data_IF_899793498674
#
_entry.id   IF_899793498674
#
_cell.length_a   1.000
_cell.length_b   1.000
_cell.length_c   1.000
_cell.angle_alpha   90.00
_cell.angle_beta   90.00
_cell.angle_gamma   90.00
#
_symmetry.space_group_name_H-M   'P 1'
#
loop_
_entity.id
_entity.type
_entity.pdbx_description
1 polymer ?
#
# COMPACT_ATOMS: atom_id res chain seq x y z
N UNK A 1 4.13 -44.45 15.62
CA UNK A 1 3.06 -43.26 15.21
C UNK A 1 4.29 -41.93 15.22
N UNK A 2 4.81 -41.36 14.02
CA UNK A 2 5.18 -40.43 14.09
C UNK A 2 3.66 -39.03 14.20
N UNK A 3 4.25 -38.15 15.22
CA UNK A 3 3.40 -37.28 15.34
C UNK A 3 4.38 -35.95 15.05
N UNK A 4 3.24 -35.77 13.63
CA UNK A 4 3.87 -34.83 12.49
C UNK A 4 3.51 -33.36 13.20
N UNK A 5 4.74 -32.71 14.08
CA UNK A 5 4.39 -31.60 14.24
C UNK A 5 3.47 -30.62 13.27
N UNK A 6 3.03 -30.08 13.90
CA UNK A 6 1.86 -29.02 12.55
C UNK A 6 3.42 -28.31 11.96
N UNK A 7 3.35 -28.38 10.66
CA UNK A 7 3.81 -27.16 9.54
C UNK A 7 3.63 -25.47 10.18
N UNK A 8 4.24 -24.99 11.14
CA UNK A 8 3.65 -23.96 11.74
C UNK A 8 3.33 -23.11 10.56
N UNK A 9 2.09 -22.94 9.46
CA UNK A 9 2.53 -22.17 8.05
C UNK A 9 2.21 -20.57 8.44
N UNK A 10 3.25 -19.96 8.46
CA UNK A 10 3.38 -18.34 8.17
C UNK A 10 1.94 -17.90 7.72
N UNK A 11 1.49 -17.24 9.06
CA UNK A 11 0.18 -16.29 8.00
C UNK A 11 0.49 -14.65 7.77
N UNK A 12 -0.41 -14.74 6.78
CA UNK A 12 -0.03 -13.10 6.01
C UNK A 12 -1.16 -12.44 6.06
N UNK A 13 -1.16 -10.85 6.44
CA UNK A 13 -2.07 -10.07 6.17
C UNK A 13 -1.55 -9.05 5.11
N UNK A 14 -2.69 -8.89 4.35
CA UNK A 14 -2.12 -7.59 2.83
C UNK A 14 -3.17 -6.46 3.30
N UNK A 15 -2.84 -5.98 3.16
CA UNK A 15 -3.80 -4.34 3.61
C UNK A 15 -3.36 -3.22 1.94
N UNK A 16 -4.19 -2.09 1.93
CA UNK A 16 -3.34 -1.06 0.76
C UNK A 16 -4.75 0.50 1.38
N UNK A 17 -4.32 1.25 0.32
CA UNK A 17 -5.12 2.61 0.48
C UNK A 17 -5.67 3.09 1.83
N UNK A 18 -5.22 3.12 2.45
CA UNK A 18 -5.42 3.57 3.64
C UNK A 18 -5.90 5.06 4.08
N UNK A 19 -4.91 5.64 3.52
CA UNK A 19 -4.67 6.78 3.32
C UNK A 19 -5.06 8.02 5.19
N UNK A 20 -4.28 7.40 5.92
CA UNK A 20 -4.28 8.06 6.68
C UNK A 20 -4.11 9.52 6.91
N UNK A 21 -4.68 10.12 7.86
CA UNK A 21 -4.35 11.74 8.23
C UNK A 21 -4.41 11.77 9.94
N UNK A 22 -3.93 12.40 10.13
CA UNK A 22 -3.68 13.39 11.57
C UNK A 22 -5.10 13.13 12.17
N UNK A 23 -6.07 14.04 11.36
CA UNK A 23 -7.51 14.54 11.56
C UNK A 23 -8.77 13.54 11.20
N UNK A 24 -8.55 12.67 10.89
CA UNK A 24 -9.57 11.49 10.71
C UNK A 24 -9.28 10.38 11.88
N UNK A 25 -9.54 10.55 13.30
CA UNK A 25 -9.24 9.91 14.53
C UNK A 25 -10.17 8.25 14.44
N UNK A 26 -11.41 8.45 14.06
CA UNK A 26 -11.96 6.96 13.52
C UNK A 26 -11.46 6.36 12.57
N UNK A 27 -10.59 6.94 11.33
CA UNK A 27 -9.96 5.89 10.90
C UNK A 27 -8.94 5.38 11.79
N UNK A 28 -8.30 6.65 12.47
CA UNK A 28 -6.75 6.15 13.07
C UNK A 28 -7.00 5.21 14.40
N UNK A 29 -8.35 5.14 14.64
CA UNK A 29 -9.27 4.48 15.93
C UNK A 29 -9.45 2.46 15.37
N UNK A 30 -9.75 2.52 13.61
CA UNK A 30 -10.09 1.62 12.73
C UNK A 30 -8.62 1.24 12.82
N UNK A 31 -7.67 1.58 12.53
CA UNK A 31 -6.73 0.83 12.31
C UNK A 31 -5.73 0.60 13.38
N UNK A 32 -5.77 0.80 14.17
CA UNK A 32 -4.98 0.58 15.66
C UNK A 32 -6.32 -0.66 16.14
N UNK A 33 -6.89 -0.68 16.36
CA UNK A 33 -8.22 -1.53 16.76
C UNK A 33 -7.46 -2.81 15.62
N UNK A 34 -7.37 -3.25 14.09
CA UNK A 34 -7.02 -3.75 12.95
C UNK A 34 -5.50 -4.40 13.30
N UNK A 35 -4.54 -3.11 13.85
CA UNK A 35 -3.20 -3.71 14.52
C UNK A 35 -3.42 -4.73 16.08
N UNK A 36 -4.31 -4.28 16.56
CA UNK A 36 -4.30 -5.07 17.89
C UNK A 36 -5.09 -6.53 17.57
N UNK A 37 -6.20 -6.45 16.46
CA UNK A 37 -6.74 -7.41 17.27
C UNK A 37 -6.60 -8.80 15.75
N UNK A 38 -6.08 -8.01 14.82
CA UNK A 38 -5.96 -8.85 13.47
C UNK A 38 -4.56 -8.94 13.34
N UNK A 39 -3.76 -8.04 13.22
CA UNK A 39 -2.41 -7.92 12.88
C UNK A 39 -1.22 -8.55 14.01
N UNK A 40 -1.48 -8.35 14.99
CA UNK A 40 -0.58 -9.18 15.73
C UNK A 40 -0.80 -10.25 15.84
N UNK A 41 -1.58 -10.91 15.18
CA UNK A 41 -2.26 -12.65 15.54
C UNK A 41 -1.44 -13.49 14.21
N UNK A 42 -0.66 -12.76 13.36
CA UNK A 42 -0.18 -13.46 12.03
C UNK A 42 1.82 -12.94 11.99
N UNK A 43 2.33 -13.49 11.48
CA UNK A 43 3.62 -13.21 11.21
C UNK A 43 3.85 -11.75 10.49
N UNK A 44 3.27 -11.93 9.34
CA UNK A 44 3.60 -10.63 8.56
C UNK A 44 2.46 -9.87 7.94
N UNK A 45 2.45 -8.75 8.15
CA UNK A 45 1.84 -7.44 7.32
C UNK A 45 2.25 -6.97 6.12
N UNK A 46 1.55 -6.71 5.10
CA UNK A 46 1.93 -5.88 4.19
C UNK A 46 0.88 -5.19 3.91
N UNK A 47 1.94 -4.08 3.79
CA UNK A 47 1.04 -2.33 3.46
C UNK A 47 1.15 -2.40 2.09
N UNK A 48 0.65 -2.70 0.79
CA UNK A 48 1.01 -2.21 -0.52
C UNK A 48 0.41 -0.46 -0.64
N UNK A 49 1.16 0.07 -0.29
CA UNK A 49 0.98 1.71 -0.51
C UNK A 49 -0.11 2.37 0.06
N UNK A 50 -0.13 4.04 -0.06
CA UNK A 50 -1.03 4.87 0.22
C UNK A 50 -1.45 4.67 1.99
N UNK A 51 -0.21 4.09 2.41
CA UNK A 51 -0.78 4.33 3.77
C UNK A 51 -1.43 5.49 4.40
N UNK A 52 -0.44 6.59 4.20
CA UNK A 52 -0.82 8.02 4.73
C UNK A 52 -0.98 8.84 3.44
N UNK A 53 -1.82 9.82 3.86
CA UNK A 53 -2.80 10.45 2.68
C UNK A 53 -1.89 11.23 2.10
N UNK A 54 -0.49 12.24 2.62
CA UNK A 54 0.47 12.71 2.39
C UNK A 54 1.77 12.31 3.19
N UNK A 55 2.66 12.43 2.49
CA UNK A 55 3.98 12.05 2.77
C UNK A 55 4.72 13.27 2.11
N UNK A 56 5.96 14.29 3.11
CA UNK A 56 6.04 15.23 2.48
C UNK A 56 7.40 15.25 2.84
N UNK A 57 8.54 13.85 3.56
CA UNK A 57 9.53 13.85 3.35
C UNK A 57 9.68 13.19 5.18
N UNK A 58 10.54 12.64 5.79
CA UNK A 58 10.57 11.98 6.90
C UNK A 58 11.16 12.98 8.07
N UNK A 59 11.77 14.03 7.56
CA UNK A 59 12.00 14.98 8.81
C UNK A 59 10.50 15.70 9.41
N UNK A 60 9.36 16.20 8.54
CA UNK A 60 8.18 16.62 8.93
C UNK A 60 7.38 15.38 9.01
N UNK A 61 7.10 14.60 8.12
CA UNK A 61 5.99 13.50 8.67
C UNK A 61 6.14 12.47 9.46
N UNK A 62 7.11 12.49 10.04
CA UNK A 62 6.87 11.13 10.81
C UNK A 62 6.28 12.06 12.39
N UNK A 63 6.95 13.44 12.76
CA UNK A 63 5.93 14.12 13.55
C UNK A 63 4.65 14.82 13.42
N UNK A 64 4.17 14.85 12.15
CA UNK A 64 2.48 14.82 12.26
C UNK A 64 2.46 13.48 11.97
N UNK A 65 2.28 12.75 11.59
CA UNK A 65 1.24 11.20 11.81
C UNK A 65 1.97 10.70 13.21
N UNK A 66 2.58 10.87 13.99
CA UNK A 66 3.35 10.38 15.46
C UNK A 66 1.97 9.69 15.88
N UNK A 67 0.80 9.83 15.86
CA UNK A 67 0.18 8.55 16.35
C UNK A 67 0.21 7.31 15.52
N UNK A 68 0.09 7.28 14.65
CA UNK A 68 0.15 6.25 13.81
C UNK A 68 1.55 5.54 13.56
N UNK A 69 2.52 6.41 13.91
CA UNK A 69 4.23 6.01 13.91
C UNK A 69 3.78 5.28 14.97
N UNK A 70 3.51 5.63 16.16
CA UNK A 70 3.18 4.78 17.42
C UNK A 70 2.88 3.55 17.70
N UNK A 71 1.33 3.51 16.49
CA UNK A 71 0.63 2.35 16.17
C UNK A 71 1.79 1.19 15.94
N UNK A 72 2.28 1.77 14.50
CA UNK A 72 3.42 0.74 13.95
C UNK A 72 4.87 0.19 14.84
N UNK A 73 4.92 0.74 15.42
CA UNK A 73 6.41 1.03 16.48
C UNK A 73 6.19 -0.29 17.91
N UNK A 74 4.73 -0.48 18.01
CA UNK A 74 4.00 -1.64 18.83
C UNK A 74 3.83 -2.32 18.09
N UNK A 75 2.99 -2.49 16.97
CA UNK A 75 3.06 -3.62 15.89
C UNK A 75 4.18 -4.37 15.59
N UNK A 76 5.56 -3.35 15.38
CA UNK A 76 6.78 -4.00 14.66
C UNK A 76 7.58 -4.89 15.86
N UNK A 77 6.83 -4.61 16.93
CA UNK A 77 7.51 -5.62 18.03
C UNK A 77 7.41 -7.11 18.34
N UNK A 78 6.08 -7.34 17.58
CA UNK A 78 5.63 -8.33 17.71
C UNK A 78 4.94 -8.71 16.40
N UNK A 79 5.00 -8.47 15.22
CA UNK A 79 5.08 -8.80 13.83
C UNK A 79 5.62 -8.50 12.83
N UNK A 80 6.53 -8.74 11.72
CA UNK A 80 6.97 -8.29 10.67
C UNK A 80 6.17 -7.34 9.67
N UNK A 81 6.26 -5.79 9.58
CA UNK A 81 5.74 -4.60 8.67
C UNK A 81 6.37 -4.24 7.63
N UNK A 82 5.63 -4.75 6.22
CA UNK A 82 6.66 -4.29 4.85
C UNK A 82 5.40 -3.41 4.60
N UNK A 83 6.18 -2.56 4.09
CA UNK A 83 5.38 -1.27 3.35
C UNK A 83 5.74 -0.88 1.74
N UNK A 84 5.28 -1.15 1.09
CA UNK A 84 5.43 -0.62 -0.63
C UNK A 84 4.37 1.17 -0.25
N UNK A 85 5.59 1.83 -1.32
CA UNK A 85 5.23 3.50 -1.11
C UNK A 85 3.90 3.07 -1.95
N UNK A 86 3.39 3.72 -1.93
CA UNK A 86 2.16 4.56 -3.37
C UNK A 86 2.87 5.73 -3.99
N UNK A 87 1.48 6.31 -4.45
CA UNK A 87 1.82 7.56 -4.76
C UNK A 87 0.95 8.86 -4.16
N UNK A 88 0.97 8.15 -3.00
CA UNK A 88 1.16 9.75 -2.39
C UNK A 88 1.76 9.56 -0.90
N UNK A 89 2.77 8.59 -0.50
CA UNK A 89 3.60 8.38 0.50
C UNK A 89 5.22 7.89 -0.36
N UNK A 90 5.02 8.04 -1.66
CA UNK A 90 6.36 7.68 -2.19
C UNK A 90 7.96 8.31 -1.47
N UNK A 91 8.05 9.38 -0.76
CA UNK A 91 8.65 10.05 -0.16
C UNK A 91 9.02 9.35 1.30
N UNK A 92 8.34 7.75 1.94
CA UNK A 92 9.13 7.57 2.46
C UNK A 92 9.90 6.82 2.85
N UNK A 93 11.04 6.99 3.96
CA UNK A 93 11.95 6.87 3.53
C UNK A 93 13.02 5.91 4.51
N UNK A 94 14.13 6.15 4.57
CA UNK A 94 14.92 4.92 6.12
C UNK A 94 14.84 5.29 7.17
N UNK A 95 14.24 6.80 7.26
CA UNK A 95 14.59 7.16 8.63
C UNK A 95 12.82 6.92 9.37
N UNK A 96 11.69 6.86 8.54
CA UNK A 96 10.50 6.12 8.33
C UNK A 96 10.60 4.43 8.98
N UNK A 97 11.53 3.81 8.49
CA UNK A 97 12.03 2.59 8.60
C UNK A 97 12.62 2.69 10.39
N UNK A 98 13.17 3.56 10.65
CA UNK A 98 14.57 3.26 11.29
C UNK A 98 13.47 3.74 13.09
N UNK A 99 12.26 4.62 12.73
CA UNK A 99 11.40 4.99 13.69
C UNK A 99 10.47 4.45 13.97
N UNK A 100 9.41 3.26 12.65
CA UNK A 100 8.58 2.22 13.16
C UNK A 100 8.63 1.01 13.33
N UNK A 101 10.22 0.76 12.74
CA UNK A 101 10.72 -0.53 13.09
C UNK A 101 10.14 -1.54 11.75
N UNK A 102 9.07 -0.91 10.61
CA UNK A 102 8.45 -1.43 9.34
C UNK A 102 10.13 -1.53 8.30
N UNK A 103 9.25 -2.88 7.58
CA UNK A 103 10.39 -2.70 6.32
C UNK A 103 9.86 -2.12 4.92
N UNK A 104 10.61 -1.13 4.43
CA UNK A 104 10.36 -0.78 2.98
C UNK A 104 10.64 -1.35 1.89
N UNK A 105 9.66 -2.02 1.14
CA UNK A 105 9.89 -2.98 0.03
C UNK A 105 9.62 -2.46 -1.55
N UNK A 106 10.18 -2.72 -2.21
CA UNK A 106 10.11 -2.63 -3.68
C UNK A 106 8.97 -2.97 -4.61
N UNK A 107 8.16 -2.39 -5.44
CA UNK A 107 7.59 -3.15 -6.62
C UNK A 107 8.19 -3.21 -7.38
N UNK A 108 7.64 -4.30 -8.45
CA UNK A 108 6.78 -5.63 -7.84
C UNK A 108 7.65 -6.09 -6.43
N UNK A 109 6.96 -6.59 -5.94
CA UNK A 109 7.67 -7.54 -4.68
C UNK A 109 7.01 -9.12 -4.82
N UNK A 110 7.87 -9.99 -4.80
CA UNK A 110 7.25 -11.32 -5.04
C UNK A 110 6.79 -12.15 -3.54
N UNK A 111 6.42 -12.11 -3.33
CA UNK A 111 5.85 -12.80 -1.79
C UNK A 111 5.87 -14.25 -2.15
N UNK A 112 6.84 -15.31 -1.57
CA UNK A 112 6.12 -16.66 -1.46
C UNK A 112 5.26 -16.89 -0.14
N UNK A 113 4.48 -18.02 -0.25
CA UNK A 113 3.46 -18.67 0.70
C UNK A 113 2.88 -19.51 0.71
N UNK A 114 3.52 -20.48 1.21
CA UNK A 114 3.56 -21.90 0.55
C UNK A 114 3.72 -22.35 -0.15
N UNK A 115 3.46 -23.31 -0.82
CA UNK A 115 3.51 -23.20 -2.78
C UNK A 115 3.00 -22.69 -3.41
N UNK A 116 2.34 -21.69 -3.47
CA UNK A 116 1.82 -20.27 -3.80
C UNK A 116 3.03 -19.28 -4.03
N UNK A 117 3.24 -18.29 -5.26
CA UNK A 117 3.80 -16.84 -5.13
C UNK A 117 2.73 -15.96 -5.55
N UNK A 118 2.64 -14.80 -4.94
CA UNK A 118 1.87 -13.63 -4.97
C UNK A 118 3.06 -12.63 -5.64
N UNK A 119 2.68 -11.64 -6.81
CA UNK A 119 3.20 -10.36 -7.04
C UNK A 119 2.14 -9.34 -6.28
N UNK A 120 2.89 -8.33 -5.62
CA UNK A 120 2.49 -7.25 -4.89
C UNK A 120 3.14 -6.24 -5.79
N UNK A 121 2.06 -5.60 -5.72
CA UNK A 121 2.80 -4.01 -6.19
C UNK A 121 1.18 -3.52 -5.68
N UNK A 122 1.90 -1.88 -5.81
CA UNK A 122 0.94 -0.93 -5.40
C UNK A 122 -0.44 -0.60 -6.24
N UNK A 123 0.02 -0.77 -7.73
CA UNK A 123 -1.12 -0.66 -8.61
C UNK A 123 -1.18 0.43 -9.56
N UNK A 124 -0.96 1.42 -9.30
CA UNK A 124 -0.74 2.58 -9.75
C UNK A 124 0.42 3.00 -11.36
N UNK A 125 1.07 1.80 -11.05
CA UNK A 125 2.05 1.51 -13.18
C UNK A 125 1.14 0.94 -14.01
N UNK A 126 -0.05 0.02 -13.41
CA UNK A 126 -1.09 -0.18 -14.33
C UNK A 126 -1.96 0.66 -15.29
N UNK A 127 -2.16 1.45 -14.56
CA UNK A 127 -2.92 2.80 -14.86
C UNK A 127 -2.44 3.06 -16.26
N UNK A 128 -2.08 2.84 -17.25
CA UNK A 128 -1.44 3.36 -18.20
C UNK A 128 -1.99 4.21 -19.21
N UNK A 129 -3.58 3.77 -19.13
CA UNK A 129 -4.52 4.81 -19.56
C UNK A 129 -4.61 6.15 -19.72
N UNK A 130 -3.74 6.65 -18.20
CA UNK A 130 -4.15 7.78 -17.60
C UNK A 130 -2.41 8.24 -17.91
N UNK A 131 -1.97 8.65 -19.15
CA UNK A 131 -0.99 9.62 -19.71
C UNK A 131 -0.42 10.52 -18.74
N UNK A 132 -1.44 11.34 -18.45
CA UNK A 132 -0.51 12.61 -17.66
C UNK A 132 -0.48 12.06 -16.73
N UNK A 133 -0.94 11.35 -15.46
CA UNK A 133 -0.65 10.86 -14.58
C UNK A 133 0.94 9.87 -14.51
N UNK A 134 0.98 9.19 -15.45
CA UNK A 134 2.65 8.31 -15.95
C UNK A 134 3.29 9.25 -15.89
N UNK A 135 3.21 10.50 -16.43
CA UNK A 135 4.14 11.91 -16.66
C UNK A 135 4.75 11.93 -15.43
N UNK A 136 3.66 12.63 -15.00
CA UNK A 136 3.66 13.14 -13.35
C UNK A 136 4.35 12.39 -12.88
N UNK A 137 3.88 11.21 -12.58
CA UNK A 137 4.58 10.02 -11.66
C UNK A 137 6.36 9.80 -11.87
N UNK A 138 6.38 10.04 -13.17
CA UNK A 138 7.70 9.78 -13.65
C UNK A 138 8.52 11.35 -12.83
N UNK A 139 7.93 11.84 -13.25
CA UNK A 139 8.76 13.49 -12.73
C UNK A 139 8.79 13.38 -11.02
N UNK A 140 7.77 13.34 -10.31
CA UNK A 140 7.93 12.97 -9.31
C UNK A 140 8.69 12.41 -8.49
N UNK A 141 8.86 10.89 -8.97
CA UNK A 141 9.87 9.62 -8.86
C UNK A 141 11.13 9.90 -9.31
N UNK A 142 11.37 10.77 -9.93
CA UNK A 142 12.86 11.14 -10.24
C UNK A 142 13.55 11.76 -9.17
N UNK A 143 14.84 10.79 -8.52
CA UNK A 143 15.64 11.15 -7.48
C UNK A 143 16.37 12.08 -7.43
N UNK A 144 16.50 13.27 -8.48
CA UNK A 144 17.09 14.86 -8.47
C UNK A 144 15.51 15.67 -7.67
N UNK A 145 15.23 15.39 -8.92
CA UNK A 145 13.51 16.28 -8.43
C UNK A 145 13.62 15.98 -6.64
N UNK A 146 13.27 14.31 -6.56
CA UNK A 146 12.69 14.29 -4.94
C UNK A 146 14.40 14.83 -4.00
N UNK A 147 15.24 14.78 -3.98
CA UNK A 147 16.09 15.31 -3.08
C UNK A 147 16.05 17.19 -3.17
N UNK A 148 16.18 17.92 -4.59
CA UNK A 148 15.61 19.08 -4.56
C UNK A 148 14.48 19.46 -3.76
N UNK A 149 13.20 18.64 -3.74
CA UNK A 149 12.09 19.17 -3.06
C UNK A 149 12.02 18.80 -1.70
N UNK A 150 13.32 17.90 -1.24
CA UNK A 150 13.03 17.50 0.31
C UNK A 150 14.51 18.84 1.34
N UNK A 151 14.78 19.57 -0.16
CA UNK A 151 15.78 20.71 0.15
C UNK A 151 14.78 21.77 0.84
N UNK A 152 13.73 21.80 0.34
CA UNK A 152 13.11 23.02 0.70
C UNK A 152 12.24 23.42 2.11
N UNK A 153 12.25 24.44 2.41
CA UNK A 153 11.47 25.00 3.78
C UNK A 153 10.80 23.96 3.63
N UNK A 154 10.06 23.69 5.46
CA UNK A 154 8.26 22.67 5.20
C UNK A 154 7.13 23.62 4.64
N UNK A 155 7.04 25.05 5.18
CA UNK A 155 6.02 25.29 4.76
C UNK A 155 5.96 25.80 3.05
N UNK A 156 6.97 25.70 2.27
CA UNK A 156 7.11 25.28 0.78
C UNK A 156 6.87 23.78 0.09
N UNK A 157 6.69 22.99 0.91
CA UNK A 157 6.61 21.69 0.40
C UNK A 157 4.84 21.34 0.92
N UNK A 158 4.82 22.09 2.35
CA UNK A 158 3.28 21.49 2.20
C UNK A 158 2.14 22.56 1.38
N UNK A 159 2.92 23.80 1.15
CA UNK A 159 2.19 24.39 -0.24
C UNK A 159 2.06 24.27 -1.35
N UNK A 160 2.99 23.36 -1.87
CA UNK A 160 3.44 22.78 -3.47
C UNK A 160 2.89 21.42 -3.22
N UNK A 161 2.86 20.51 -2.55
CA UNK A 161 1.97 19.60 -1.83
C UNK A 161 0.29 19.69 -2.14
N UNK A 162 -0.27 20.85 -1.33
CA UNK A 162 -1.23 21.02 -1.27
C UNK A 162 -1.46 21.51 -3.00
N UNK A 163 -1.15 22.39 -3.74
CA UNK A 163 -1.47 22.81 -4.52
C UNK A 163 -1.51 21.31 -5.76
N UNK A 164 -0.29 20.49 -5.84
CA UNK A 164 -0.62 19.44 -6.70
C UNK A 164 -1.72 18.63 -6.55
N UNK A 165 -2.55 18.33 -5.09
CA UNK A 165 -3.08 17.58 -4.46
C UNK A 165 -5.00 18.11 -5.26
N UNK A 166 -4.74 19.62 -5.29
CA UNK A 166 -5.66 20.33 -5.29
C UNK A 166 -6.13 19.94 -7.05
N UNK A 167 -4.87 20.08 -8.00
CA UNK A 167 -5.14 19.92 -9.48
C UNK A 167 -5.43 18.58 -9.67
N UNK A 168 -5.03 17.20 -8.55
CA UNK A 168 -5.00 15.99 -8.77
C UNK A 168 -6.85 15.76 -8.77
N UNK A 169 -7.03 16.07 -7.64
CA UNK A 169 -8.61 16.16 -7.68
C UNK A 169 -9.69 16.72 -8.17
N UNK A 170 -9.25 17.85 -8.96
CA UNK A 170 -9.86 18.33 -10.28
C UNK A 170 -9.28 17.61 -11.70
N UNK A 171 -8.37 17.14 -11.73
CA UNK A 171 -8.44 16.61 -12.86
C UNK A 171 -9.15 15.41 -13.01
N UNK A 172 -9.29 14.25 -11.72
CA UNK A 172 -9.83 13.25 -11.55
C UNK A 172 -11.32 13.55 -12.03
N UNK A 173 -12.15 14.50 -11.36
CA UNK A 173 -13.46 14.58 -11.61
C UNK A 173 -14.06 14.88 -12.64
N UNK A 174 -12.65 15.21 -14.36
CA UNK A 174 -13.04 15.11 -15.57
C UNK A 174 -12.49 13.69 -16.11
N UNK A 175 -12.07 12.91 -15.76
CA UNK A 175 -11.82 11.82 -16.02
C UNK A 175 -12.57 10.25 -15.75
N UNK A 176 -13.06 9.54 -16.88
CA UNK A 176 -13.97 8.56 -17.22
C UNK A 176 -13.41 7.58 -15.48
N UNK A 177 -14.40 6.50 -14.89
CA UNK A 177 -13.85 5.37 -14.30
C UNK A 177 -12.70 4.33 -15.12
N UNK A 178 -13.06 4.19 -16.24
CA UNK A 178 -12.18 3.36 -16.87
C UNK A 178 -10.77 4.01 -17.33
N UNK A 179 -10.19 5.10 -17.87
CA UNK A 179 -9.12 5.86 -17.58
C UNK A 179 -8.32 5.54 -16.25
N UNK A 180 -8.80 5.43 -15.07
CA UNK A 180 -8.32 5.78 -13.73
C UNK A 180 -8.23 4.16 -13.39
N UNK A 181 -8.87 2.68 -13.72
CA UNK A 181 -8.92 2.00 -13.39
C UNK A 181 -7.22 1.11 -14.44
N UNK A 182 -6.44 0.04 -13.99
CA UNK A 182 -5.92 -0.79 -14.35
C UNK A 182 -6.22 -1.12 -15.83
N UNK A 183 -5.31 -1.24 -16.86
CA UNK A 183 -5.07 -1.55 -18.20
C UNK A 183 -5.15 -2.91 -18.25
N UNK A 184 -5.82 -3.30 -19.26
CA UNK A 184 -6.02 -5.41 -18.85
C UNK A 184 -4.76 -5.55 -19.57
N UNK A 185 -3.86 -5.05 -20.78
CA UNK A 185 -3.19 -5.02 -21.59
C UNK A 185 -1.85 -5.20 -20.77
N UNK A 186 -1.42 -3.82 -19.64
CA UNK A 186 0.20 -3.66 -18.77
C UNK A 186 -0.60 -4.99 -17.89
N UNK A 187 -1.82 -5.36 -17.35
CA UNK A 187 -1.67 -6.71 -16.51
C UNK A 187 -1.07 -7.65 -17.17
N UNK A 188 -1.60 -8.07 -17.97
CA UNK A 188 -1.31 -9.35 -19.28
C UNK A 188 0.62 -9.30 -19.22
N UNK A 189 1.00 -7.96 -20.11
CA UNK A 189 2.32 -8.12 -20.30
C UNK A 189 2.76 -8.07 -18.43
N UNK A 190 2.61 -7.68 -17.81
CA UNK A 190 3.01 -8.12 -16.31
C UNK A 190 2.87 -9.13 -15.86
N UNK A 191 2.06 -9.91 -16.00
CA UNK A 191 2.03 -11.15 -15.61
C UNK A 191 2.49 -12.55 -16.48
N UNK A 192 3.05 -12.11 -18.00
CA UNK A 192 3.76 -12.96 -18.81
C UNK A 192 5.41 -11.97 -18.26
N UNK A 193 5.68 -11.64 -17.48
CA UNK A 193 6.96 -11.26 -16.76
C UNK A 193 7.14 -11.85 -15.48
N UNK A 194 6.45 -12.42 -14.69
CA UNK A 194 5.97 -13.23 -13.82
C UNK A 194 4.84 -14.69 -14.06
N UNK A 195 5.37 -15.39 -14.71
CA UNK A 195 4.67 -16.45 -14.43
C UNK A 195 4.25 -17.56 -13.73
N UNK A 196 3.03 -17.92 -13.32
CA UNK A 196 2.85 -18.96 -12.36
C UNK A 196 2.41 -18.03 -11.17
N UNK A 197 2.41 -16.76 -11.01
CA UNK A 197 1.94 -15.91 -9.85
C UNK A 197 0.42 -15.45 -9.73
N UNK A 198 -0.60 -15.41 -8.80
CA UNK A 198 -1.62 -14.35 -8.53
C UNK A 198 -1.01 -13.27 -8.04
N UNK A 199 -1.75 -12.21 -8.61
CA UNK A 199 -1.73 -10.75 -9.03
C UNK A 199 -2.43 -10.13 -7.32
N UNK A 200 -1.65 -9.27 -6.47
CA UNK A 200 -2.31 -8.41 -5.26
C UNK A 200 -1.85 -7.16 -5.36
N UNK A 201 -3.07 -6.11 -5.61
CA UNK A 201 -2.75 -4.83 -6.02
C UNK A 201 -3.98 -4.26 -4.56
N UNK A 202 -3.53 -2.52 -4.83
CA UNK A 202 -4.42 -1.51 -4.41
C UNK A 202 -4.57 -0.71 -5.47
N UNK A 203 -4.31 0.57 -5.17
CA UNK A 203 -5.13 1.83 -5.99
C UNK A 203 -6.18 2.46 -6.94
N UNK A 204 -6.72 1.26 -7.38
CA UNK A 204 -8.39 1.46 -7.68
C UNK A 204 -8.92 1.59 -6.81
N UNK A 205 -8.67 0.99 -5.46
CA UNK A 205 -10.23 1.03 -4.55
C UNK A 205 -10.93 0.56 -4.92
N UNK A 206 -11.26 -0.34 -5.85
CA UNK A 206 -12.19 -1.49 -6.09
C UNK A 206 -12.32 -2.83 -5.86
N UNK A 207 -12.39 -3.21 -4.40
CA UNK A 207 -12.06 -4.47 -4.18
C UNK A 207 -12.99 -5.43 -4.97
N UNK A 208 -12.47 -6.37 -5.57
CA UNK A 208 -13.01 -7.61 -6.16
C UNK A 208 -11.89 -8.71 -6.59
N UNK A 209 -11.93 -9.66 -7.14
CA UNK A 209 -11.19 -10.63 -7.67
C UNK A 209 -11.33 -11.18 -8.92
N UNK A 210 -10.38 -10.87 -9.77
CA UNK A 210 -10.99 -11.18 -11.48
C UNK A 210 -9.93 -12.29 -11.55
N UNK A 211 -10.56 -13.63 -11.95
CA UNK A 211 -10.42 -15.15 -12.26
C UNK A 211 -9.75 -14.52 -13.76
N UNK A 212 -8.68 -14.98 -13.97
CA UNK A 212 -8.28 -15.07 -15.96
C UNK A 212 -7.65 -16.20 -15.93
N UNK A 213 -7.27 -17.01 -17.29
CA UNK A 213 -6.75 -18.00 -17.16
C UNK A 213 -6.01 -18.85 -16.96
N UNK A 214 -4.71 -17.53 -17.05
CA UNK A 214 -3.20 -17.70 -16.63
C UNK A 214 -3.58 -17.72 -14.84
N UNK A 215 -3.77 -16.63 -14.24
CA UNK A 215 -3.70 -16.29 -12.50
C UNK A 215 -4.94 -15.56 -12.65
N UNK A 216 -4.85 -15.00 -10.98
CA UNK A 216 -5.87 -14.73 -10.43
C UNK A 216 -5.39 -13.14 -10.10
N UNK A 217 -6.53 -12.23 -10.05
CA UNK A 217 -6.09 -10.94 -9.64
C UNK A 217 -6.66 -10.22 -8.68
N UNK A 218 -6.12 -10.01 -7.57
CA UNK A 218 -6.96 -9.58 -6.10
C UNK A 218 -6.76 -7.90 -6.30
N UNK A 219 -8.20 -7.27 -5.84
CA UNK A 219 -7.83 -5.93 -5.96
C UNK A 219 -8.03 -5.32 -4.58
N UNK A 220 -7.43 -4.74 -3.88
CA UNK A 220 -7.33 -3.94 -2.55
C UNK A 220 -8.51 -3.12 -2.67
N UNK A 221 -9.82 -2.85 -1.59
CA UNK A 221 -10.24 -1.37 -1.39
C UNK A 221 -9.81 -0.50 -0.64
N UNK A 222 -10.11 0.71 -0.68
CA UNK A 222 -9.80 1.94 0.20
C UNK A 222 -10.73 1.62 1.53
N UNK A 223 -9.95 2.26 2.55
CA UNK A 223 -10.38 2.32 3.89
C UNK A 223 -11.16 3.49 4.21
N UNK A 224 -12.39 3.23 4.71
CA UNK A 224 -13.33 4.30 5.08
C UNK A 224 -12.95 4.44 6.60
N UNK A 225 -13.96 5.75 7.41
CA UNK A 225 -13.50 5.67 8.96
C UNK A 225 -14.04 4.50 9.23
N UNK A 226 -15.01 3.73 9.17
CA UNK A 226 -15.74 2.71 9.79
C UNK A 226 -15.86 1.37 9.24
N UNK A 227 -14.87 0.94 8.25
CA UNK A 227 -14.70 -0.33 7.54
C UNK A 227 -13.46 0.03 6.79
N UNK A 228 -12.74 -1.13 6.68
CA UNK A 228 -11.74 -1.30 5.70
C UNK A 228 -11.50 -2.87 5.59
N UNK A 229 -10.15 -3.35 4.27
CA UNK A 229 -10.44 -4.61 4.03
C UNK A 229 -8.86 -5.06 4.41
N UNK A 230 -9.01 -6.41 4.29
CA UNK A 230 -7.68 -6.96 4.21
C UNK A 230 -7.98 -8.40 3.63
N UNK A 231 -6.80 -8.88 3.11
CA UNK A 231 -6.46 -10.05 2.49
C UNK A 231 -5.66 -11.05 3.35
N UNK A 232 -6.02 -12.31 3.62
CA UNK A 232 -5.47 -13.17 4.63
C UNK A 232 -5.22 -14.16 3.87
N UNK A 233 -3.71 -14.69 4.18
CA UNK A 233 -3.26 -15.97 3.58
C UNK A 233 -2.67 -16.43 4.67
N UNK A 234 -3.67 -17.67 4.72
CA UNK A 234 -2.95 -19.07 6.10
C UNK A 234 -2.88 -20.05 4.95
N UNK A 235 -3.95 -21.09 5.07
CA UNK A 235 -3.89 -22.51 4.01
C UNK A 235 -4.57 -22.22 2.44
N UNK A 236 -5.53 -21.04 2.63
CA UNK A 236 -6.09 -20.57 1.70
C UNK A 236 -5.99 -18.92 1.34
N UNK A 237 -6.28 -18.24 0.45
CA UNK A 237 -6.39 -16.46 0.52
C UNK A 237 -8.20 -16.33 1.11
N UNK A 238 -8.11 -16.00 1.83
CA UNK A 238 -9.20 -15.47 2.21
C UNK A 238 -9.40 -13.66 2.21
N UNK A 239 -10.93 -13.11 2.33
CA UNK A 239 -11.07 -11.72 2.52
C UNK A 239 -11.41 -11.68 3.96
N UNK A 240 -10.89 -10.25 4.52
CA UNK A 240 -11.36 -10.14 5.41
C UNK A 240 -12.32 -8.28 5.27
N UNK A 241 -13.12 -8.54 5.98
CA UNK A 241 -13.97 -7.14 6.53
C UNK A 241 -13.38 -6.41 7.56
N UNK A 242 -12.95 -5.06 7.76
CA UNK A 242 -12.62 -4.92 8.91
C UNK A 242 -13.75 -3.82 9.58
N UNK A 243 -14.33 -4.13 10.37
CA UNK A 243 -15.47 -3.19 10.92
C UNK A 243 -15.46 -1.89 12.41
#
# INVERSE_FOLDING_TARGET
>A
MFDMMPINMTQTLIIADLHLTQVEIDKIELFDQFCTDYASQVDQLFILGDLFNTWIGDDISLNTYQSIVTILTKLTNITEVFVMVGNRDFLLSHNFEKETGCKLIKEPYVLKHNEKNYLLIHGDSLCTDDVDYQKLKKVLRNPIIRFIFLLLPKNLRLKLTGQLRKKSIEAQSYKSEKIMDVNQSAVDELMTIYPNMDLIHGHTHRQNTHKMERYTRYVLGDWKNTRGNAIKLSESLEWLEIN
#
